data_IF_451745144854
#
_entry.id   IF_451745144854
#
_cell.length_a   1.000
_cell.length_b   1.000
_cell.length_c   1.000
_cell.angle_alpha   90.00
_cell.angle_beta   90.00
_cell.angle_gamma   90.00
#
_symmetry.space_group_name_H-M   'P 1'
#
loop_
_entity.id
_entity.type
_entity.pdbx_description
1 polymer ?
#
# COMPACT_ATOMS: atom_id res chain seq x y z
N UNK A 1 -14.20 15.61 -29.43
CA UNK A 1 -15.92 15.95 -30.63
C UNK A 1 -16.25 16.82 -30.73
N UNK A 2 -17.01 17.12 -31.51
CA UNK A 2 -17.83 18.10 -31.96
C UNK A 2 -18.95 17.42 -31.95
N UNK A 3 -20.22 17.72 -30.81
CA UNK A 3 -21.37 17.10 -30.87
C UNK A 3 -22.43 18.62 -31.08
N UNK A 4 -23.37 18.44 -32.11
CA UNK A 4 -24.39 19.29 -32.62
C UNK A 4 -25.91 19.04 -31.89
N UNK A 5 -26.28 19.60 -31.49
CA UNK A 5 -27.31 19.72 -30.76
C UNK A 5 -28.88 20.39 -31.31
N UNK A 6 -29.89 20.10 -31.53
CA UNK A 6 -31.04 21.26 -32.05
C UNK A 6 -31.86 21.56 -30.59
N UNK A 7 -32.07 22.67 -30.72
CA UNK A 7 -32.48 23.24 -29.97
C UNK A 7 -34.10 22.88 -29.95
N UNK A 8 -34.59 22.55 -29.36
CA UNK A 8 -36.24 22.00 -29.75
C UNK A 8 -37.01 22.87 -29.80
N UNK A 9 -37.03 24.42 -29.17
CA UNK A 9 -38.03 25.68 -29.17
C UNK A 9 -37.97 26.13 -30.23
N UNK A 10 -36.26 26.53 -30.75
CA UNK A 10 -35.95 27.29 -31.64
C UNK A 10 -35.51 26.35 -33.31
N UNK A 11 -35.53 25.50 -33.20
CA UNK A 11 -34.82 24.43 -34.55
C UNK A 11 -33.48 24.68 -34.79
N UNK A 12 -33.01 25.30 -33.86
CA UNK A 12 -31.67 26.00 -34.08
C UNK A 12 -30.54 25.43 -33.74
N UNK A 13 -29.37 24.77 -34.96
CA UNK A 13 -28.45 24.07 -34.39
C UNK A 13 -27.38 24.70 -33.82
N UNK A 14 -27.09 24.47 -32.75
CA UNK A 14 -25.88 24.76 -31.64
C UNK A 14 -24.57 23.62 -31.76
N UNK A 15 -23.60 24.23 -32.35
CA UNK A 15 -22.42 23.02 -32.09
C UNK A 15 -21.44 23.19 -30.78
N UNK A 16 -21.34 22.09 -30.36
CA UNK A 16 -20.20 22.56 -29.15
C UNK A 16 -18.95 21.65 -29.50
N UNK A 17 -17.85 22.17 -29.13
CA UNK A 17 -16.74 21.05 -28.52
C UNK A 17 -16.99 20.20 -27.64
N UNK A 18 -17.32 18.82 -27.12
CA UNK A 18 -17.24 17.96 -26.15
C UNK A 18 -15.84 17.96 -26.20
N UNK A 19 -14.98 18.74 -24.93
CA UNK A 19 -14.15 18.47 -24.53
C UNK A 19 -13.96 16.89 -23.40
N UNK A 20 -13.36 15.80 -24.12
CA UNK A 20 -12.69 14.75 -23.26
C UNK A 20 -12.58 15.47 -21.72
N UNK A 21 -13.56 15.27 -20.87
CA UNK A 21 -12.84 15.22 -19.13
C UNK A 21 -12.22 14.22 -18.84
N UNK A 22 -10.50 14.27 -18.71
CA UNK A 22 -9.77 13.67 -18.45
C UNK A 22 -10.20 13.32 -17.00
N UNK A 23 -10.47 12.15 -16.80
CA UNK A 23 -11.22 11.49 -15.59
C UNK A 23 -10.02 11.25 -14.75
N UNK A 24 -9.87 11.73 -13.65
CA UNK A 24 -8.46 11.40 -12.03
C UNK A 24 -9.21 10.51 -11.65
N UNK A 25 -8.49 9.30 -11.48
CA UNK A 25 -9.37 8.21 -10.83
C UNK A 25 -8.60 7.75 -9.35
N UNK A 26 -7.38 8.19 -9.35
CA UNK A 26 -6.81 7.79 -8.27
C UNK A 26 -6.76 8.76 -7.12
N UNK A 27 -7.48 8.62 -5.80
CA UNK A 27 -7.60 9.28 -4.72
C UNK A 27 -6.62 9.14 -3.40
N UNK A 28 -5.84 9.86 -2.70
CA UNK A 28 -5.34 9.56 -1.61
C UNK A 28 -6.43 10.28 -0.93
N UNK A 29 -6.61 9.39 0.15
CA UNK A 29 -8.02 10.01 1.33
C UNK A 29 -7.38 11.00 2.06
N UNK A 30 -6.09 10.82 2.47
CA UNK A 30 -5.40 11.59 3.55
C UNK A 30 -4.26 11.81 3.22
N UNK A 31 -3.47 12.92 3.76
CA UNK A 31 -2.04 13.42 3.90
C UNK A 31 -0.50 11.99 3.64
N UNK A 32 -1.21 11.13 4.73
CA UNK A 32 -0.30 9.81 4.53
C UNK A 32 -0.21 9.17 3.09
N UNK A 33 -1.30 8.90 3.03
CA UNK A 33 -1.93 7.70 1.74
C UNK A 33 -1.34 8.39 0.61
N UNK A 34 -1.27 9.93 0.06
CA UNK A 34 -0.71 10.52 -0.83
C UNK A 34 0.73 10.25 -0.83
N UNK A 35 1.97 10.55 0.38
CA UNK A 35 3.28 10.85 0.52
C UNK A 35 3.53 9.23 0.41
N UNK A 36 2.65 7.94 0.77
CA UNK A 36 2.87 6.27 0.93
C UNK A 36 2.95 6.40 -0.96
N UNK A 37 2.30 7.00 -2.07
CA UNK A 37 2.82 6.96 -3.34
C UNK A 37 3.93 7.90 -3.72
N UNK A 38 4.28 8.93 -3.25
CA UNK A 38 5.20 9.37 -3.35
C UNK A 38 6.53 8.72 -3.12
N UNK A 39 6.64 8.38 -1.95
CA UNK A 39 8.08 8.00 -1.29
C UNK A 39 8.23 6.28 -1.98
N UNK A 40 7.14 5.66 -2.96
CA UNK A 40 7.49 4.64 -3.62
C UNK A 40 7.79 4.63 -5.14
N UNK A 41 8.17 6.06 -5.27
CA UNK A 41 8.86 6.35 -6.49
C UNK A 41 9.74 7.52 -6.23
N UNK A 42 10.75 7.09 -7.75
CA UNK A 42 12.08 8.34 -7.29
C UNK A 42 11.56 9.64 -7.38
N UNK A 43 12.55 10.54 -6.90
CA UNK A 43 12.60 11.97 -6.41
C UNK A 43 11.92 12.45 -7.53
N UNK A 44 12.00 12.10 -8.82
CA UNK A 44 12.10 12.90 -10.13
C UNK A 44 10.40 13.02 -10.19
N UNK A 45 10.32 11.46 -10.62
CA UNK A 45 8.46 11.05 -10.80
C UNK A 45 7.37 11.66 -9.45
N UNK A 46 8.02 11.98 -8.10
CA UNK A 46 7.43 12.42 -7.34
C UNK A 46 6.75 14.17 -7.09
N UNK A 47 7.63 14.79 -7.85
CA UNK A 47 7.09 15.92 -8.50
C UNK A 47 5.86 16.00 -9.62
N UNK A 48 5.37 14.81 -10.19
CA UNK A 48 4.67 14.94 -11.05
C UNK A 48 3.53 14.31 -10.56
N UNK A 49 3.58 13.64 -9.09
CA UNK A 49 2.29 13.14 -8.32
C UNK A 49 1.12 14.02 -8.12
N UNK A 50 0.91 15.31 -8.42
CA UNK A 50 0.46 16.37 -8.01
C UNK A 50 -1.28 16.18 -7.83
N UNK A 51 -2.12 16.44 -6.47
CA UNK A 51 -3.47 16.63 -6.35
C UNK A 51 -4.14 17.65 -7.03
N UNK A 52 -4.94 17.21 -7.93
CA UNK A 52 -5.58 18.29 -8.51
C UNK A 52 -6.97 18.82 -7.06
N UNK A 53 -7.63 19.83 -7.41
CA UNK A 53 -8.53 20.62 -6.25
C UNK A 53 -9.74 19.86 -5.55
N UNK A 54 -10.35 18.55 -6.35
CA UNK A 54 -10.65 17.69 -5.75
C UNK A 54 -10.19 16.65 -4.67
N UNK A 55 -8.60 16.25 -4.47
CA UNK A 55 -8.17 15.49 -4.11
C UNK A 55 -7.43 14.66 -4.86
N UNK A 56 -7.98 14.52 -6.03
CA UNK A 56 -7.57 12.80 -7.03
C UNK A 56 -5.92 13.68 -7.31
N UNK A 57 -5.24 12.37 -7.87
CA UNK A 57 -4.04 12.54 -8.51
C UNK A 57 -4.05 12.98 -10.03
N UNK A 58 -3.60 14.34 -10.66
CA UNK A 58 -3.75 15.17 -11.79
C UNK A 58 -2.90 13.67 -12.82
N UNK A 59 -4.03 13.44 -13.36
CA UNK A 59 -3.32 12.55 -14.39
C UNK A 59 -2.77 13.04 -15.55
N UNK A 60 -2.61 14.86 -15.78
CA UNK A 60 -1.84 15.40 -16.94
C UNK A 60 -0.36 15.39 -16.43
N UNK A 61 -0.15 15.68 -15.33
CA UNK A 61 0.84 15.75 -14.24
C UNK A 61 1.76 14.45 -15.13
N UNK A 62 1.01 12.84 -14.39
CA UNK A 62 1.39 11.68 -14.76
C UNK A 62 2.24 11.52 -16.03
N UNK A 63 1.14 12.29 -16.95
CA UNK A 63 1.27 12.07 -18.66
C UNK A 63 2.45 12.40 -18.62
N UNK A 64 2.71 13.86 -18.64
CA UNK A 64 3.77 15.19 -18.82
C UNK A 64 5.22 14.29 -18.29
N UNK A 65 5.55 13.29 -16.79
CA UNK A 65 6.41 13.00 -16.63
C UNK A 65 7.00 11.54 -17.51
N UNK A 66 5.56 10.76 -18.32
CA UNK A 66 6.32 9.53 -19.49
C UNK A 66 6.55 10.37 -20.43
N UNK A 67 6.41 11.83 -20.60
CA UNK A 67 7.41 12.76 -21.90
C UNK A 67 8.59 12.88 -21.56
N UNK A 68 8.83 13.56 -20.12
CA UNK A 68 9.81 14.57 -19.54
C UNK A 68 10.89 13.65 -18.96
N UNK A 69 10.40 12.47 -18.64
CA UNK A 69 11.41 11.46 -17.72
C UNK A 69 11.67 10.53 -18.21
N UNK A 70 13.57 10.92 -18.85
CA UNK A 70 13.59 9.49 -19.92
C UNK A 70 13.92 8.02 -19.63
N UNK A 71 13.75 7.90 -18.34
CA UNK A 71 13.45 6.42 -17.63
C UNK A 71 13.04 6.39 -16.53
N UNK A 72 11.10 6.02 -16.87
CA UNK A 72 10.48 5.39 -15.58
C UNK A 72 10.90 4.51 -14.87
N UNK A 73 10.88 4.20 -13.53
CA UNK A 73 10.49 3.26 -12.47
C UNK A 73 9.27 2.79 -12.82
N UNK A 74 9.49 1.18 -12.82
CA UNK A 74 8.24 0.01 -12.98
C UNK A 74 6.72 0.65 -11.84
N UNK A 75 7.04 0.92 -10.54
CA UNK A 75 6.02 1.90 -9.86
C UNK A 75 5.34 2.72 -10.33
N UNK A 76 5.83 4.03 -11.34
CA UNK A 76 5.66 4.64 -11.85
C UNK A 76 4.79 4.22 -13.27
N UNK A 77 5.20 3.31 -13.74
CA UNK A 77 4.55 2.76 -15.10
C UNK A 77 2.99 2.30 -14.25
N UNK A 78 3.11 1.74 -12.62
CA UNK A 78 1.92 0.94 -12.98
C UNK A 78 0.68 2.16 -12.18
N UNK A 79 1.11 3.36 -11.73
CA UNK A 79 0.82 4.29 -11.19
C UNK A 79 -0.15 4.94 -12.65
N UNK A 80 1.03 4.89 -13.35
CA UNK A 80 0.34 5.12 -15.12
C UNK A 80 -0.70 4.29 -15.71
N UNK A 81 -0.41 2.87 -15.59
CA UNK A 81 -1.56 2.23 -15.85
C UNK A 81 -2.67 2.05 -15.17
N UNK A 82 -2.61 2.41 -13.24
CA UNK A 82 -4.17 2.10 -12.78
C UNK A 82 -4.67 3.48 -13.24
N UNK A 83 -3.85 4.77 -13.48
CA UNK A 83 -5.04 6.27 -14.19
C UNK A 83 -5.65 5.73 -15.56
N UNK A 84 -5.88 4.79 -15.86
CA UNK A 84 -6.40 4.63 -17.14
C UNK A 84 -7.69 3.63 -16.72
N UNK A 85 -7.76 3.49 -15.52
CA UNK A 85 -8.67 2.42 -15.07
C UNK A 85 -10.32 3.43 -15.27
N UNK A 86 -11.18 3.15 -15.63
CA UNK A 86 -12.55 3.60 -15.24
C UNK A 86 -13.01 3.50 -13.76
N UNK A 87 -12.38 2.66 -13.40
CA UNK A 87 -13.18 2.93 -11.61
C UNK A 87 -12.07 3.99 -10.85
N UNK A 88 -12.64 4.30 -9.87
CA UNK A 88 -12.28 5.30 -8.87
C UNK A 88 -11.49 4.09 -7.92
N UNK A 89 -10.27 4.42 -7.94
CA UNK A 89 -9.74 3.87 -6.60
C UNK A 89 -9.24 5.33 -5.50
N UNK A 90 -9.48 4.34 -4.22
CA UNK A 90 -9.15 4.94 -3.10
C UNK A 90 -7.76 4.41 -2.48
N UNK A 91 -6.91 5.44 -1.70
CA UNK A 91 -6.13 5.02 -0.63
C UNK A 91 -6.22 5.30 0.56
N UNK A 92 -6.36 4.51 1.17
CA UNK A 92 -6.23 4.66 2.98
C UNK A 92 -5.64 4.17 3.80
N UNK A 93 -5.40 5.38 5.23
CA UNK A 93 -4.11 4.93 5.77
C UNK A 93 -5.66 5.13 7.49
N UNK A 94 -5.88 3.74 7.20
CA UNK A 94 -7.00 3.35 8.54
C UNK A 94 -7.04 2.00 9.52
N UNK A 95 -7.27 2.04 10.51
CA UNK A 95 -7.93 1.04 11.48
C UNK A 95 -8.82 -0.01 11.03
N UNK A 96 -9.89 0.09 10.00
CA UNK A 96 -10.75 -0.87 9.86
C UNK A 96 -10.71 -0.73 8.21
N UNK A 97 -11.40 -1.69 7.18
CA UNK A 97 -12.10 -1.79 6.11
C UNK A 97 -13.73 -1.57 5.93
N UNK A 98 -14.26 -1.10 5.32
CA UNK A 98 -15.73 -1.17 4.77
C UNK A 98 -16.41 -2.07 3.87
N UNK A 99 -17.32 -2.83 4.05
CA UNK A 99 -17.54 -3.78 2.88
C UNK A 99 -18.81 -3.56 2.41
N UNK A 100 -19.89 -3.69 1.82
CA UNK A 100 -21.34 -3.85 1.70
C UNK A 100 -21.89 -5.08 2.97
N UNK A 101 -20.99 -5.54 3.66
CA UNK A 101 -20.81 -6.67 4.65
C UNK A 101 -21.14 -6.03 6.12
N UNK A 102 -20.26 -4.75 6.20
CA UNK A 102 -20.62 -4.03 7.16
C UNK A 102 -18.84 -3.32 7.03
N UNK A 103 -18.47 -3.22 8.87
CA UNK A 103 -17.19 -2.35 8.60
C UNK A 103 -16.27 -3.45 9.75
N UNK A 104 -15.16 -3.32 9.53
CA UNK A 104 -13.99 -4.44 10.12
C UNK A 104 -12.97 -4.09 10.26
N UNK A 105 -12.86 -4.05 12.11
CA UNK A 105 -11.35 -3.44 12.37
C UNK A 105 -9.88 -4.19 12.08
N UNK A 106 -8.91 -3.60 12.14
CA UNK A 106 -7.89 -4.68 11.71
C UNK A 106 -7.28 -5.21 12.87
N UNK A 107 -6.39 -6.05 12.99
CA UNK A 107 -5.83 -6.53 13.98
C UNK A 107 -4.51 -5.47 14.12
N UNK A 108 -4.20 -5.37 15.96
CA UNK A 108 -2.84 -4.40 15.31
C UNK A 108 -1.61 -5.14 15.02
N UNK A 109 -0.78 -4.74 14.64
CA UNK A 109 0.51 -5.09 13.74
C UNK A 109 1.37 -5.14 14.72
N UNK A 110 2.27 -6.12 15.30
CA UNK A 110 3.27 -6.43 16.35
C UNK A 110 4.35 -5.86 15.75
N UNK A 111 5.32 -5.40 16.11
CA UNK A 111 6.77 -5.77 16.04
C UNK A 111 7.62 -5.73 16.74
N UNK A 112 8.25 -6.65 17.17
CA UNK A 112 9.03 -7.48 18.26
C UNK A 112 10.10 -8.03 17.75
N UNK A 113 11.50 -8.12 18.29
CA UNK A 113 12.13 -9.16 18.68
C UNK A 113 11.30 -10.50 19.43
N UNK A 114 11.91 -11.34 18.50
CA UNK A 114 11.40 -12.78 19.21
C UNK A 114 11.62 -12.67 20.65
N UNK A 115 12.49 -12.39 21.21
CA UNK A 115 12.57 -11.81 22.09
C UNK A 115 11.61 -11.62 23.48
N UNK A 116 10.41 -11.10 23.22
CA UNK A 116 9.24 -10.94 23.87
C UNK A 116 8.44 -12.59 24.50
N UNK A 117 8.51 -13.30 23.18
CA UNK A 117 8.01 -14.54 23.60
C UNK A 117 8.96 -15.20 24.53
N UNK A 118 10.21 -14.99 23.56
CA UNK A 118 11.22 -15.88 24.58
C UNK A 118 11.49 -15.32 25.98
N UNK A 119 11.26 -13.79 26.46
CA UNK A 119 11.63 -13.49 27.61
C UNK A 119 10.43 -13.69 28.48
N UNK A 120 8.88 -14.17 27.99
CA UNK A 120 7.96 -14.18 28.84
C UNK A 120 7.83 -15.67 29.05
N UNK A 121 8.32 -16.31 28.05
CA UNK A 121 8.56 -18.12 28.20
C UNK A 121 9.77 -18.03 29.96
N UNK A 122 10.88 -17.43 29.34
CA UNK A 122 12.20 -17.62 30.44
C UNK A 122 11.62 -17.19 31.72
N UNK A 123 10.64 -16.12 31.77
CA UNK A 123 10.38 -14.97 33.12
C UNK A 123 9.40 -16.43 33.32
N UNK A 124 8.26 -17.19 32.70
CA UNK A 124 7.25 -18.30 33.54
C UNK A 124 8.02 -19.21 34.01
N UNK A 125 9.25 -19.37 33.06
CA UNK A 125 10.14 -20.95 33.59
C UNK A 125 10.80 -20.61 35.34
N UNK A 126 11.32 -19.23 34.97
CA UNK A 126 12.15 -19.43 36.27
C UNK A 126 11.60 -18.33 37.31
N UNK A 127 10.17 -17.66 37.26
CA UNK A 127 9.22 -17.29 37.89
C UNK A 127 8.85 -18.38 39.03
N UNK A 128 8.84 -19.70 37.97
CA UNK A 128 8.36 -20.51 38.68
C UNK A 128 9.45 -21.32 40.05
N UNK A 129 10.67 -21.46 39.62
CA UNK A 129 11.92 -22.33 40.38
C UNK A 129 12.87 -21.14 41.32
N UNK A 130 12.57 -20.34 40.46
CA UNK A 130 13.32 -18.93 41.60
C UNK A 130 13.62 -17.75 41.14
N UNK A 131 12.35 -17.24 41.63
CA UNK A 131 11.78 -15.75 41.26
C UNK A 131 12.78 -14.65 42.05
N UNK A 132 13.75 -14.38 42.36
CA UNK A 132 14.57 -13.90 42.44
C UNK A 132 15.59 -13.93 41.57
N UNK A 133 15.63 -14.78 40.36
CA UNK A 133 16.78 -14.84 39.45
C UNK A 133 16.05 -14.48 38.29
N UNK A 134 14.84 -13.66 38.33
CA UNK A 134 14.26 -13.08 37.15
C UNK A 134 15.08 -11.54 36.94
N UNK A 135 16.04 -11.23 36.06
CA UNK A 135 16.18 -10.41 35.41
C UNK A 135 15.60 -9.56 34.47
N UNK A 136 15.80 -8.62 34.28
CA UNK A 136 15.07 -7.40 33.38
C UNK A 136 15.12 -8.01 32.15
N UNK A 137 14.51 -7.63 30.64
CA UNK A 137 14.10 -8.16 29.68
C UNK A 137 15.36 -7.43 29.00
N UNK A 138 15.86 -6.27 29.22
CA UNK A 138 16.98 -5.86 28.33
C UNK A 138 18.59 -6.61 29.56
N UNK A 139 18.74 -7.33 29.92
CA UNK A 139 19.83 -7.90 30.93
C UNK A 139 19.20 -9.11 30.28
N UNK A 140 18.21 -9.47 30.47
CA UNK A 140 18.14 -10.90 29.49
C UNK A 140 18.79 -10.93 27.92
N UNK A 141 18.02 -10.18 27.05
CA UNK A 141 18.58 -9.48 25.44
C UNK A 141 20.27 -9.66 25.84
N UNK A 142 20.81 -9.24 26.50
CA UNK A 142 22.51 -8.66 26.66
C UNK A 142 22.79 -10.16 26.83
N UNK A 143 22.46 -11.01 27.73
CA UNK A 143 23.07 -12.05 27.65
C UNK A 143 23.07 -13.33 26.79
N UNK A 144 21.76 -12.90 25.99
CA UNK A 144 21.54 -13.99 24.92
C UNK A 144 22.47 -13.21 23.88
N UNK A 145 22.33 -11.70 23.82
CA UNK A 145 23.35 -11.60 22.19
C UNK A 145 25.27 -11.84 22.57
N UNK A 146 25.64 -11.72 24.27
CA UNK A 146 26.99 -12.24 24.36
C UNK A 146 26.98 -14.00 24.24
N UNK A 147 25.74 -14.84 24.07
CA UNK A 147 25.77 -16.14 24.10
C UNK A 147 25.77 -16.29 22.73
N UNK A 148 25.67 -15.17 21.47
CA UNK A 148 25.64 -15.37 20.15
C UNK A 148 23.93 -15.38 19.78
N UNK A 149 23.12 -15.14 20.46
CA UNK A 149 22.07 -15.05 19.56
C UNK A 149 21.27 -13.78 19.60
N UNK A 150 21.53 -13.56 18.08
CA UNK A 150 20.29 -12.48 17.62
C UNK A 150 19.19 -12.71 17.64
N UNK A 151 18.19 -11.42 18.07
CA UNK A 151 17.02 -11.76 17.93
C UNK A 151 16.65 -10.75 16.30
N UNK A 152 16.24 -11.36 15.84
CA UNK A 152 15.30 -10.94 14.59
C UNK A 152 14.39 -10.22 14.97
N UNK A 153 14.52 -9.08 14.03
CA UNK A 153 12.88 -8.61 14.23
C UNK A 153 11.98 -8.75 13.37
N UNK A 154 10.46 -8.99 13.35
CA UNK A 154 9.75 -9.85 12.91
C UNK A 154 8.28 -8.43 12.66
N UNK A 155 7.57 -8.42 11.71
CA UNK A 155 6.88 -7.97 11.80
C UNK A 155 5.40 -9.09 11.46
N UNK A 156 4.73 -8.51 12.26
CA UNK A 156 2.81 -9.79 12.20
C UNK A 156 1.93 -8.81 12.22
N UNK A 157 0.84 -9.53 11.73
CA UNK A 157 -0.60 -8.61 11.97
C UNK A 157 -0.75 -8.72 9.98
N UNK A 158 -2.11 -7.89 9.92
CA UNK A 158 -2.57 -7.63 9.10
C UNK A 158 -2.08 -6.28 8.73
N UNK A 159 -1.50 -6.34 7.44
CA UNK A 159 -0.35 -4.79 6.99
C UNK A 159 -1.37 -4.05 6.00
N UNK A 160 -2.11 -4.62 4.78
CA UNK A 160 -3.02 -4.24 3.86
C UNK A 160 -3.88 -5.02 3.59
N UNK A 161 -4.92 -4.26 2.82
CA UNK A 161 -5.50 -4.98 1.89
C UNK A 161 -5.55 -3.93 0.56
N UNK A 162 -6.45 -4.96 -0.77
CA UNK A 162 -7.26 -4.49 -1.74
C UNK A 162 -8.68 -5.23 -1.66
N UNK A 163 -9.58 -3.93 -1.91
CA UNK A 163 -10.94 -3.89 -2.15
C UNK A 163 -11.26 -3.79 -3.12
N UNK A 164 -12.77 -4.29 -4.08
CA UNK A 164 -13.05 -3.84 -5.35
C UNK A 164 -14.48 -3.66 -5.62
N UNK A 165 -14.75 -3.17 -6.36
CA UNK A 165 -16.31 -2.28 -6.33
C UNK A 165 -17.68 -3.27 -7.09
N UNK A 166 -16.56 -4.58 -7.78
CA UNK A 166 -17.67 -5.08 -8.93
C UNK A 166 -18.23 -6.92 -8.39
N UNK A 167 -16.83 -7.39 -7.97
CA UNK A 167 -16.94 -8.71 -7.24
C UNK A 167 -15.48 -9.66 -7.34
N UNK A 168 -15.27 -10.67 -6.62
CA UNK A 168 -13.82 -11.06 -5.88
C UNK A 168 -13.02 -10.94 -5.34
N UNK A 169 -12.80 -10.20 -4.13
CA UNK A 169 -12.09 -10.00 -3.00
C UNK A 169 -12.53 -10.90 -2.13
N UNK A 170 -11.25 -11.47 -1.24
CA UNK A 170 -11.61 -12.40 -0.30
C UNK A 170 -12.54 -11.52 0.68
N UNK A 171 -12.51 -10.53 0.69
CA UNK A 171 -13.04 -9.13 2.46
C UNK A 171 -14.44 -9.28 1.50
N UNK A 172 -14.49 -9.19 0.90
CA UNK A 172 -16.16 -8.30 0.15
C UNK A 172 -16.00 -7.64 -0.72
N UNK A 173 -16.96 -7.06 -1.12
CA UNK A 173 -17.09 -5.62 -2.44
C UNK A 173 -17.75 -4.65 -1.22
N UNK A 174 -16.65 -3.53 -1.69
CA UNK A 174 -16.30 -1.99 -1.23
C UNK A 174 -18.06 -1.61 -0.89
N UNK A 175 -18.27 -0.86 -0.13
CA UNK A 175 -19.60 -0.06 0.19
C UNK A 175 -19.67 0.63 -0.43
N UNK A 176 -19.25 1.70 -1.17
CA UNK A 176 -19.33 3.00 -1.88
C UNK A 176 -18.86 2.69 -3.65
N UNK A 177 -18.40 1.32 -3.84
CA UNK A 177 -18.22 1.41 -5.69
C UNK A 177 -17.10 1.73 -5.68
N UNK A 178 -16.49 2.19 -4.92
CA UNK A 178 -14.84 2.36 -5.90
C UNK A 178 -14.09 1.15 -4.91
N UNK A 179 -12.81 1.14 -6.23
CA UNK A 179 -11.96 0.07 -5.89
C UNK A 179 -10.97 0.94 -4.56
N UNK A 180 -10.51 0.24 -3.95
CA UNK A 180 -9.87 0.47 -2.51
C UNK A 180 -8.67 0.05 -2.06
N UNK A 181 -7.83 0.49 -1.71
CA UNK A 181 -6.46 0.03 -1.05
C UNK A 181 -6.45 0.57 0.31
N UNK A 182 -6.56 -0.56 1.43
CA UNK A 182 -6.44 -0.14 3.06
C UNK A 182 -5.44 0.01 3.36
N UNK A 183 -4.44 0.57 4.15
CA UNK A 183 -3.23 0.30 5.04
C UNK A 183 -3.79 0.03 6.57
N UNK A 184 -3.65 -0.68 7.19
CA UNK A 184 -3.33 -0.65 8.48
C UNK A 184 -2.45 0.43 9.03
N UNK A 185 -3.71 1.36 9.64
CA UNK A 185 -2.86 2.55 10.62
C UNK A 185 -2.15 2.14 11.76
N UNK A 186 -2.31 1.04 11.98
CA UNK A 186 -1.68 0.67 13.53
C UNK A 186 -0.38 0.37 13.52
N UNK A 187 0.67 0.27 12.28
CA UNK A 187 1.65 0.43 11.86
C UNK A 187 2.60 1.55 12.69
N UNK A 188 1.15 3.01 12.23
CA UNK A 188 1.98 4.08 13.30
C UNK A 188 1.34 3.63 14.87
N UNK A 189 1.71 2.59 15.52
CA UNK A 189 1.68 2.46 16.79
C UNK A 189 3.44 2.18 17.26
N UNK A 190 4.17 1.59 16.17
CA UNK A 190 5.09 1.10 16.65
C UNK A 190 5.87 2.28 16.58
N UNK A 191 7.64 1.93 17.45
CA UNK A 191 8.56 3.16 18.04
C UNK A 191 9.00 3.12 16.99
N UNK A 192 9.73 2.36 15.72
CA UNK A 192 10.51 2.98 14.75
C UNK A 192 9.36 2.48 13.58
N UNK A 193 9.20 4.56 13.86
CA UNK A 193 8.50 5.27 13.13
C UNK A 193 9.02 5.25 11.26
N UNK A 194 10.33 5.42 10.56
CA UNK A 194 11.01 5.44 9.99
C UNK A 194 10.65 3.90 9.57
N UNK A 195 11.11 2.77 10.19
CA UNK A 195 10.53 1.46 9.05
C UNK A 195 9.42 1.21 9.50
N UNK A 196 8.35 1.43 10.12
CA UNK A 196 6.79 1.80 9.78
C UNK A 196 6.40 2.23 8.60
N UNK A 197 6.76 3.69 8.15
CA UNK A 197 6.70 3.94 6.89
C UNK A 197 7.23 3.69 5.72
N UNK A 198 8.39 3.28 6.15
CA UNK A 198 8.88 2.22 4.83
C UNK A 198 8.25 1.25 4.40
N UNK A 199 7.46 -0.09 5.75
CA UNK A 199 6.82 -0.90 5.41
C UNK A 199 5.23 -0.24 4.78
N UNK A 200 5.04 0.41 5.51
CA UNK A 200 3.43 1.14 4.33
C UNK A 200 3.49 1.53 3.58
N UNK A 201 4.74 2.00 2.78
CA UNK A 201 4.89 2.36 1.42
C UNK A 201 5.29 1.13 0.64
N UNK A 202 6.05 0.19 1.21
CA UNK A 202 6.36 -1.37 0.58
C UNK A 202 4.42 -1.84 0.41
N UNK A 203 3.93 -1.97 1.39
CA UNK A 203 2.29 -2.59 1.58
C UNK A 203 1.54 -1.66 0.24
N UNK A 204 2.01 -0.45 0.33
CA UNK A 204 0.81 0.42 -0.66
C UNK A 204 1.26 -0.29 -2.30
N UNK A 205 2.56 -0.50 -2.27
CA UNK A 205 3.05 -1.00 -3.64
C UNK A 205 2.74 -2.80 -3.81
N UNK A 206 2.43 -3.45 -2.97
CA UNK A 206 1.93 -4.63 -2.89
C UNK A 206 0.46 -4.66 -2.78
N UNK A 207 -0.28 -4.04 -2.61
CA UNK A 207 -1.35 -4.12 -2.67
C UNK A 207 -1.97 -3.24 -4.06
N UNK A 208 -1.42 -2.18 -4.64
CA UNK A 208 -1.56 -1.38 -5.56
C UNK A 208 -1.13 -2.01 -6.79
N UNK A 209 0.41 -2.13 -6.81
CA UNK A 209 1.09 -2.52 -8.01
C UNK A 209 1.05 -4.23 -7.96
N UNK A 210 0.66 -4.74 -7.23
CA UNK A 210 0.95 -6.58 -7.05
C UNK A 210 -0.94 -6.89 -7.45
N UNK A 211 -2.19 -6.59 -6.71
CA UNK A 211 -3.44 -6.94 -6.31
C UNK A 211 -3.56 -6.41 -7.32
N UNK A 212 -4.20 -5.31 -7.08
CA UNK A 212 -4.81 -4.08 -8.39
C UNK A 212 -4.35 -4.14 -9.74
N UNK A 213 -3.15 -3.71 -9.55
CA UNK A 213 -2.54 -3.74 -11.15
C UNK A 213 -3.13 -5.52 -11.96
N UNK A 214 -2.84 -5.98 -11.08
CA UNK A 214 -3.14 -7.53 -11.96
C UNK A 214 -4.28 -8.06 -12.18
N UNK A 215 -5.43 -7.46 -11.20
CA UNK A 215 -7.03 -7.27 -11.97
C UNK A 215 -7.34 -6.41 -13.00
N UNK A 216 -6.74 -5.17 -12.83
CA UNK A 216 -6.99 -4.27 -14.09
C UNK A 216 -6.39 -5.13 -15.51
N UNK A 217 -5.32 -6.35 -15.45
CA UNK A 217 -4.86 -6.85 -16.32
C UNK A 217 -5.70 -7.74 -16.69
N UNK A 218 -6.47 -8.83 -16.18
CA UNK A 218 -7.53 -9.46 -15.90
C UNK A 218 -6.80 -11.00 -15.61
N UNK A 219 -5.86 -10.38 -14.81
CA UNK A 219 -5.06 -11.90 -14.27
C UNK A 219 -5.66 -12.24 -13.05
N UNK A 220 -5.01 -13.14 -12.19
CA UNK A 220 -5.49 -13.97 -11.33
C UNK A 220 -4.45 -12.95 -10.03
N UNK A 221 -5.59 -12.19 -9.29
CA UNK A 221 -4.76 -11.19 -8.57
C UNK A 221 -4.87 -11.61 -6.84
N UNK A 222 -4.50 -12.96 -6.70
CA UNK A 222 -4.84 -13.71 -5.08
C UNK A 222 -3.22 -14.46 -5.35
N UNK A 223 -2.45 -14.64 -3.74
CA UNK A 223 -1.44 -15.01 -4.00
C UNK A 223 -1.09 -16.77 -4.03
N UNK A 224 -2.53 -16.81 -3.88
CA UNK A 224 -2.48 -18.51 -4.06
C UNK A 224 -2.42 -19.30 -2.75
N UNK A 225 -2.67 -20.55 -2.35
CA UNK A 225 -2.43 -21.55 -1.11
C UNK A 225 -0.93 -21.20 -0.76
N UNK A 226 0.03 -21.93 -1.83
CA UNK A 226 1.37 -21.64 -1.49
C UNK A 226 1.51 -20.66 -2.09
N UNK A 227 2.92 -19.56 -1.37
CA UNK A 227 2.93 -18.62 -1.15
C UNK A 227 4.62 -18.15 -1.49
N UNK A 228 5.18 -19.09 -2.94
CA UNK A 228 6.85 -19.46 -3.08
C UNK A 228 6.79 -18.09 -4.57
N UNK A 229 8.46 -18.01 -4.66
CA UNK A 229 9.04 -17.03 -5.46
C UNK A 229 9.43 -17.99 -6.44
N UNK A 230 9.69 -19.47 -6.37
CA UNK A 230 10.02 -20.21 -7.07
C UNK A 230 9.11 -21.74 -7.48
N UNK A 231 8.10 -21.91 -6.69
CA UNK A 231 7.43 -23.20 -6.48
C UNK A 231 6.73 -23.37 -8.04
N UNK A 232 6.41 -24.19 -8.90
CA UNK A 232 5.33 -23.95 -10.04
C UNK A 232 3.91 -24.82 -10.58
N UNK A 233 4.04 -25.06 -9.08
CA UNK A 233 2.42 -25.24 -8.26
C UNK A 233 1.45 -24.59 -8.64
N UNK A 234 0.20 -24.89 -9.27
CA UNK A 234 -0.90 -24.62 -9.81
C UNK A 234 -1.76 -23.70 -8.84
N UNK A 235 -1.14 -23.99 -7.73
CA UNK A 235 -2.09 -23.43 -6.27
C UNK A 235 -1.27 -21.85 -6.04
N UNK A 236 -0.05 -22.20 -6.62
CA UNK A 236 0.76 -20.70 -6.38
C UNK A 236 1.03 -19.79 -7.25
N UNK A 237 0.28 -18.38 -6.77
CA UNK A 237 0.32 -17.69 -8.35
C UNK A 237 1.78 -17.00 -8.22
N UNK A 238 2.68 -17.62 -9.36
CA UNK A 238 4.15 -16.80 -8.80
C UNK A 238 4.29 -15.98 -9.39
N UNK A 239 4.06 -15.83 -10.54
CA UNK A 239 3.86 -13.98 -11.28
C UNK A 239 3.41 -13.40 -10.57
N UNK A 240 2.50 -13.27 -9.66
CA UNK A 240 1.90 -12.19 -8.98
C UNK A 240 3.14 -12.15 -7.81
N UNK A 241 3.18 -13.12 -7.02
CA UNK A 241 4.47 -12.99 -5.75
C UNK A 241 5.90 -12.71 -6.61
N UNK A 242 6.56 -12.88 -7.53
CA UNK A 242 7.72 -12.38 -8.44
C UNK A 242 7.31 -10.31 -8.47
N UNK A 243 6.25 -10.13 -8.79
CA UNK A 243 5.49 -8.83 -9.22
C UNK A 243 5.61 -8.18 -7.83
N UNK A 244 4.87 -8.56 -6.72
CA UNK A 244 4.97 -7.83 -5.83
C UNK A 244 6.22 -7.78 -4.71
N UNK A 245 7.16 -8.28 -4.91
CA UNK A 245 8.28 -8.36 -4.58
C UNK A 245 9.23 -7.71 -5.39
N UNK A 246 9.02 -7.66 -6.43
CA UNK A 246 9.95 -6.61 -7.35
C UNK A 246 9.16 -5.16 -6.79
N UNK A 247 8.11 -5.04 -6.80
CA UNK A 247 7.57 -3.84 -6.53
C UNK A 247 7.49 -3.30 -4.74
N UNK A 248 7.63 -4.02 -3.91
CA UNK A 248 8.16 -3.93 -2.70
C UNK A 248 9.81 -2.88 -2.34
N UNK A 249 10.20 -3.86 -3.03
CA UNK A 249 11.56 -3.82 -3.35
C UNK A 249 12.02 -2.32 -3.92
N UNK A 250 11.64 -1.88 -5.01
CA UNK A 250 11.83 -0.56 -5.60
C UNK A 250 11.00 0.30 -4.75
N UNK A 251 9.64 0.05 -4.09
CA UNK A 251 9.00 1.35 -3.26
C UNK A 251 10.26 1.46 -2.05
N UNK A 252 11.26 0.32 -1.38
CA UNK A 252 11.59 0.34 0.13
C UNK A 252 12.60 1.28 -0.34
N UNK A 253 13.56 0.98 -1.98
CA UNK A 253 14.64 1.37 -2.33
C UNK A 253 13.94 3.23 -2.36
N UNK A 254 13.35 3.26 -2.68
CA UNK A 254 12.84 5.05 -3.46
C UNK A 254 12.55 5.60 -2.26
N UNK A 255 11.84 4.71 -1.23
CA UNK A 255 11.57 5.22 0.18
C UNK A 255 13.03 6.50 0.71
N UNK A 256 14.05 5.56 1.03
CA UNK A 256 15.18 6.05 1.47
C UNK A 256 15.98 7.46 1.33
N UNK A 257 15.27 7.71 -0.41
CA UNK A 257 15.52 9.37 -1.20
C UNK A 257 14.78 10.18 -0.59
N UNK A 258 13.61 10.04 -0.05
CA UNK A 258 12.64 10.91 0.30
C UNK A 258 12.57 11.56 1.83
N UNK A 259 13.90 11.06 2.22
CA UNK A 259 14.09 11.86 4.05
C UNK A 259 13.44 13.36 4.25
N UNK A 260 13.80 14.34 3.55
CA UNK A 260 13.01 15.11 3.53
C UNK A 260 11.11 15.31 3.69
N UNK A 261 10.69 14.71 3.21
CA UNK A 261 9.31 14.99 2.79
C UNK A 261 8.92 13.84 4.05
N UNK A 262 9.14 12.47 4.50
CA UNK A 262 9.03 11.36 5.27
C UNK A 262 9.34 12.29 7.09
N UNK A 263 10.23 12.90 7.36
CA UNK A 263 10.48 13.22 8.78
C UNK A 263 9.74 14.15 9.55
N UNK A 264 8.59 14.74 8.52
CA UNK A 264 7.69 15.24 9.25
C UNK A 264 6.45 14.38 10.10
N UNK A 265 6.55 12.67 9.59
CA UNK A 265 5.86 11.87 10.32
C UNK A 265 6.44 11.24 11.29
N UNK A 266 7.93 11.26 11.30
CA UNK A 266 8.31 10.84 12.38
C UNK A 266 8.10 11.24 13.90
N UNK A 267 7.78 12.44 13.91
CA UNK A 267 7.26 13.07 15.33
C UNK A 267 6.21 12.47 15.93
#
# INVERSE_FOLDING_TARGET
MIATFTLHTTGQKVSAELKEIEKNIIKPCDDLSYHLIVWGLTRQEAEYVIKNKEGFIDRRWLLLAKKEIKKLSENFKYLLRISESDVIFEIKVQKYYETIQGKFTFEPIYYSDGLNEDYENYKNVIMKDFPDKVVSKEMYKKQQEDMGFTYEKMWNGFFGITLYADKEGAFGITANGTDQVVINKTYLNIKERKEALQHMTATFAHEAYGHLYFKLLGKWHSHGAIKSLTDNNPKNNKELKIQIKNREDEATNHFTMHADTYAKFLQ
#
